data_IF_631256739204
#
_entry.id   IF_631256739204
#
_cell.length_a   1.000
_cell.length_b   1.000
_cell.length_c   1.000
_cell.angle_alpha   90.00
_cell.angle_beta   90.00
_cell.angle_gamma   90.00
#
_symmetry.space_group_name_H-M   'P 1'
#
loop_
_entity.id
_entity.type
_entity.pdbx_description
1 polymer ?
#
# COMPACT_ATOMS: atom_id res chain seq x y z
N UNK A 1 18.04 -13.44 7.51
CA UNK A 1 17.50 -12.18 6.49
C UNK A 1 15.81 -12.63 7.31
N UNK A 2 15.68 -10.93 7.36
CA UNK A 2 13.87 -10.76 7.68
C UNK A 2 13.01 -10.84 7.02
N UNK A 3 11.81 -11.32 6.10
CA UNK A 3 10.77 -11.18 5.32
C UNK A 3 10.82 -10.23 5.04
N UNK A 4 9.86 -9.94 4.11
CA UNK A 4 9.20 -8.92 3.67
C UNK A 4 7.12 -9.13 3.37
N UNK A 5 6.58 -8.18 4.23
CA UNK A 5 5.00 -8.27 3.85
C UNK A 5 4.77 -8.00 2.35
N UNK A 6 3.90 -7.99 1.56
CA UNK A 6 3.19 -7.80 0.02
C UNK A 6 1.19 -7.18 0.69
N UNK A 7 1.44 -6.35 0.94
CA UNK A 7 -0.12 -5.77 1.05
C UNK A 7 -0.61 -5.76 -0.33
N UNK A 8 -1.19 -6.27 -0.64
CA UNK A 8 -2.40 -6.89 -1.77
C UNK A 8 -3.54 -5.84 -2.24
N UNK A 9 -3.84 -5.72 -1.26
CA UNK A 9 -5.31 -5.39 -1.32
C UNK A 9 -5.90 -4.53 -0.35
N UNK A 10 -6.26 -3.27 0.19
CA UNK A 10 -6.92 -2.68 0.76
C UNK A 10 -8.28 -1.71 0.58
N UNK A 11 -9.31 -2.57 0.73
CA UNK A 11 -10.60 -2.18 0.31
C UNK A 11 -11.28 -1.84 1.84
N UNK A 12 -11.94 -0.52 1.36
CA UNK A 12 -13.43 -0.33 2.51
C UNK A 12 -15.00 0.03 1.56
N UNK A 13 -15.87 -0.66 1.75
CA UNK A 13 -16.90 -0.51 1.35
C UNK A 13 -17.18 1.21 0.96
N UNK A 14 -17.46 1.72 -0.22
CA UNK A 14 -18.23 2.95 -1.07
C UNK A 14 -19.13 3.70 0.49
N UNK A 15 -20.06 2.80 1.07
CA UNK A 15 -20.52 3.69 2.18
C UNK A 15 -19.88 4.16 3.47
N UNK A 16 -18.98 3.16 3.68
CA UNK A 16 -17.74 3.40 4.80
C UNK A 16 -16.38 4.18 4.64
N UNK A 17 -16.75 4.70 3.32
CA UNK A 17 -15.04 5.68 2.91
C UNK A 17 -15.47 6.88 4.22
N UNK A 18 -14.42 7.62 4.06
CA UNK A 18 -13.91 8.70 5.05
C UNK A 18 -14.47 8.63 6.12
N UNK A 19 -15.03 7.61 6.81
CA UNK A 19 -14.83 7.45 8.60
C UNK A 19 -13.46 6.82 8.88
N UNK A 20 -12.07 6.92 8.43
CA UNK A 20 -10.56 6.34 8.75
C UNK A 20 -10.53 4.57 8.90
N UNK A 21 -11.75 4.00 8.51
CA UNK A 21 -11.75 2.62 8.31
C UNK A 21 -10.05 2.18 7.47
N UNK A 22 -10.28 2.96 6.40
CA UNK A 22 -8.75 2.33 5.47
C UNK A 22 -7.26 2.83 6.40
N UNK A 23 -7.41 3.68 7.25
CA UNK A 23 -6.00 3.96 8.26
C UNK A 23 -6.20 3.04 9.38
N UNK A 24 -7.23 2.75 9.78
CA UNK A 24 -7.03 1.32 11.19
C UNK A 24 -6.93 0.46 10.23
N UNK A 25 -7.49 0.23 8.88
CA UNK A 25 -7.10 -1.32 8.04
C UNK A 25 -5.52 -0.99 8.21
N UNK A 26 -5.15 -0.36 7.56
CA UNK A 26 -3.25 -0.59 7.49
C UNK A 26 -2.60 0.01 8.61
N UNK A 27 -3.24 0.61 9.71
CA UNK A 27 -2.26 0.69 10.69
C UNK A 27 -2.21 -0.64 11.82
N UNK A 28 -3.28 -1.43 11.18
CA UNK A 28 -2.53 -2.87 11.91
C UNK A 28 -2.33 -3.54 11.26
N UNK A 29 -2.29 -3.62 9.73
CA UNK A 29 -1.20 -4.35 8.90
C UNK A 29 0.07 -3.88 9.56
N UNK A 30 0.31 -2.74 9.75
CA UNK A 30 1.86 -2.00 9.92
C UNK A 30 1.92 -2.54 11.15
N UNK A 31 1.35 -2.98 12.13
CA UNK A 31 1.42 -3.00 13.43
C UNK A 31 1.81 -4.92 13.71
N UNK A 32 1.16 -5.34 12.61
CA UNK A 32 1.23 -6.87 12.88
C UNK A 32 3.18 -7.23 12.23
N UNK A 33 3.12 -6.33 10.97
CA UNK A 33 4.72 -6.72 9.92
C UNK A 33 5.38 -6.23 10.99
N UNK A 34 5.56 -5.06 11.58
CA UNK A 34 6.44 -4.71 13.23
C UNK A 34 6.56 -5.96 13.99
N UNK A 35 5.65 -6.40 14.80
CA UNK A 35 5.66 -7.38 15.40
C UNK A 35 6.10 -8.56 15.40
N UNK A 36 5.45 -8.96 14.20
CA UNK A 36 6.32 -10.59 14.00
C UNK A 36 7.80 -10.31 13.15
N UNK A 37 8.34 -9.21 12.92
CA UNK A 37 9.80 -8.92 13.01
C UNK A 37 10.52 -9.25 11.41
N UNK A 38 9.35 -8.66 10.23
CA UNK A 38 9.57 -8.26 8.90
C UNK A 38 10.31 -6.74 9.02
N UNK A 39 10.97 -7.41 7.86
CA UNK A 39 11.92 -5.99 7.09
C UNK A 39 11.31 -4.63 6.84
N UNK A 40 10.42 -4.96 5.59
CA UNK A 40 9.56 -3.97 5.26
C UNK A 40 8.10 -4.79 5.21
N UNK A 41 7.17 -3.47 4.94
CA UNK A 41 6.13 -3.94 4.48
C UNK A 41 5.84 -3.25 2.47
N UNK A 42 5.44 -3.47 1.49
CA UNK A 42 5.29 -3.41 -0.01
C UNK A 42 4.07 -3.20 -0.20
N UNK A 43 3.65 -2.21 -0.76
CA UNK A 43 2.19 -2.13 -1.48
C UNK A 43 2.34 -1.94 -2.88
N UNK A 44 1.59 -1.58 -3.87
CA UNK A 44 1.61 -0.64 -4.84
C UNK A 44 0.16 -0.39 -5.60
N UNK A 45 -0.22 1.08 -5.72
CA UNK A 45 -1.45 1.41 -6.21
C UNK A 45 -1.55 1.62 -7.39
N UNK A 46 -2.75 1.95 -8.37
CA UNK A 46 -2.83 2.35 -9.33
C UNK A 46 -2.64 3.98 -9.47
N UNK A 47 -2.23 4.78 -10.45
CA UNK A 47 -1.64 5.98 -10.33
C UNK A 47 -2.55 6.85 -10.56
N UNK A 48 -3.76 6.63 -10.59
CA UNK A 48 -5.44 7.17 -11.14
C UNK A 48 -6.37 7.23 -9.24
N UNK A 49 -5.36 6.16 -8.24
CA UNK A 49 -5.90 5.97 -7.29
C UNK A 49 -5.39 6.77 -6.29
N UNK A 50 -5.57 8.73 -6.31
CA UNK A 50 -5.27 9.37 -5.57
C UNK A 50 -5.76 9.46 -3.83
N UNK A 51 -6.95 8.91 -3.64
CA UNK A 51 -7.88 8.52 -2.08
C UNK A 51 -6.70 7.72 -2.22
N UNK A 52 -6.29 6.77 -2.43
CA UNK A 52 -5.23 6.04 -1.60
C UNK A 52 -3.80 5.72 -1.30
N UNK A 53 -3.43 6.67 -2.50
CA UNK A 53 -2.20 7.61 -2.13
C UNK A 53 -1.89 8.69 -1.47
N UNK A 54 -3.48 9.31 -1.45
CA UNK A 54 -3.00 10.28 0.02
C UNK A 54 -3.32 9.58 1.51
N UNK A 55 -4.12 8.31 1.75
CA UNK A 55 -3.94 7.12 2.48
C UNK A 55 -2.33 6.85 2.92
N UNK A 56 -1.37 6.38 1.43
CA UNK A 56 -0.49 5.59 2.09
C UNK A 56 0.70 6.51 2.48
N UNK A 57 0.74 8.42 1.43
CA UNK A 57 0.94 9.11 2.05
C UNK A 57 1.40 10.13 3.30
N UNK A 58 -0.11 9.65 3.73
CA UNK A 58 -0.41 10.18 5.50
C UNK A 58 0.10 9.23 6.95
N UNK A 59 0.12 7.59 5.76
CA UNK A 59 0.87 7.07 6.85
C UNK A 59 2.42 6.54 6.55
N UNK A 60 3.36 7.17 5.71
CA UNK A 60 4.74 7.38 5.85
C UNK A 60 5.00 6.88 4.44
N UNK A 61 4.28 5.89 3.65
CA UNK A 61 4.57 5.86 2.31
C UNK A 61 5.52 6.80 1.58
N UNK A 62 6.53 5.97 0.90
CA UNK A 62 7.23 6.90 0.28
C UNK A 62 7.34 6.02 -1.43
N UNK A 63 7.01 7.04 -2.32
CA UNK A 63 6.62 6.77 -3.77
C UNK A 63 8.09 6.53 -4.12
N UNK A 64 8.34 4.68 -4.49
CA UNK A 64 9.50 4.11 -4.69
C UNK A 64 9.74 3.98 -6.69
N UNK A 65 9.04 4.80 -7.02
CA UNK A 65 8.43 4.65 -8.93
C UNK A 65 9.29 5.57 -9.49
N UNK A 66 9.22 6.98 -8.78
CA UNK A 66 9.86 7.76 -9.57
C UNK A 66 11.14 7.49 -10.08
N UNK A 67 11.82 6.75 -9.75
CA UNK A 67 13.55 5.81 -10.55
C UNK A 67 13.62 5.21 -11.40
N UNK A 68 12.25 4.41 -11.96
CA UNK A 68 12.31 2.89 -12.81
C UNK A 68 10.90 3.46 -13.65
N UNK A 69 11.20 3.29 -15.15
CA UNK A 69 10.69 3.12 -15.99
C UNK A 69 10.13 1.37 -16.46
N UNK A 70 8.87 1.07 -16.35
CA UNK A 70 8.65 -0.23 -16.42
C UNK A 70 8.37 0.05 -18.53
N UNK A 71 8.57 -1.47 -19.23
CA UNK A 71 8.21 -1.66 -19.89
C UNK A 71 7.28 -3.13 -20.50
N UNK A 72 6.26 -3.29 -21.19
CA UNK A 72 5.86 -4.14 -21.72
C UNK A 72 5.74 -4.52 -23.11
N UNK A 73 5.31 -5.90 -23.82
CA UNK A 73 5.44 -5.82 -25.16
C UNK A 73 4.02 -6.51 -25.06
N UNK A 74 2.73 -5.98 -25.54
CA UNK A 74 1.89 -7.22 -25.45
C UNK A 74 1.83 -8.26 -27.29
N UNK A 75 2.34 -9.10 -26.74
CA UNK A 75 2.04 -9.99 -27.84
C UNK A 75 0.67 -11.02 -28.31
N UNK A 76 0.42 -10.42 -29.35
CA UNK A 76 -0.93 -10.69 -29.72
C UNK A 76 -0.87 -12.28 -30.29
#
# INVERSE_FOLDING_TARGET
MKPIAILNDLFVASHARGQGYGERLFTYALHYVKENGYATMSWKTAQDNETAQALYEKMGGVDTNAQWKNYEITLN
#
